data_IF_496750125621
#
_entry.id   IF_496750125621
#
_cell.length_a   1.000
_cell.length_b   1.000
_cell.length_c   1.000
_cell.angle_alpha   90.00
_cell.angle_beta   90.00
_cell.angle_gamma   90.00
#
_symmetry.space_group_name_H-M   'P 1'
#
loop_
_entity.id
_entity.type
_entity.pdbx_description
1 polymer ?
#
# COMPACT_ATOMS: atom_id res chain seq x y z
N UNK A 1 -12.92 49.15 -16.44
CA UNK A 1 -11.89 48.11 -16.37
C UNK A 1 -12.19 46.28 -15.54
N UNK A 2 -12.10 46.03 -16.72
CA UNK A 2 -13.18 44.51 -17.09
C UNK A 2 -12.06 43.69 -16.58
N UNK A 3 -12.34 42.84 -15.39
CA UNK A 3 -11.65 41.64 -15.29
C UNK A 3 -11.50 40.55 -16.07
N UNK A 4 -10.45 40.66 -17.25
CA UNK A 4 -10.33 39.28 -18.03
C UNK A 4 -10.04 38.00 -16.70
N UNK A 5 -10.98 37.29 -17.04
CA UNK A 5 -11.07 36.77 -16.07
C UNK A 5 -10.25 35.24 -16.91
N UNK A 6 -8.76 34.90 -16.56
CA UNK A 6 -8.28 33.98 -17.23
C UNK A 6 -8.76 32.74 -17.29
N UNK A 7 -8.97 32.08 -18.64
CA UNK A 7 -10.22 30.74 -18.79
C UNK A 7 -9.14 29.55 -17.80
N UNK A 8 -9.79 28.48 -17.15
CA UNK A 8 -9.66 27.55 -16.22
C UNK A 8 -9.42 26.78 -17.00
N UNK A 9 -7.72 26.90 -17.00
CA UNK A 9 -6.74 25.70 -17.74
C UNK A 9 -6.84 24.22 -17.21
N UNK A 10 -7.50 23.10 -17.73
CA UNK A 10 -7.44 21.90 -17.18
C UNK A 10 -6.24 21.50 -16.74
N UNK A 11 -6.36 20.70 -15.96
CA UNK A 11 -4.92 20.55 -15.02
C UNK A 11 -4.32 19.11 -15.67
N UNK A 12 -2.39 19.43 -15.67
CA UNK A 12 -1.79 18.64 -16.73
C UNK A 12 -2.13 17.14 -16.11
N UNK A 13 -2.69 16.32 -16.86
CA UNK A 13 -2.69 15.00 -16.63
C UNK A 13 -1.85 13.89 -17.05
N UNK A 14 -0.74 14.05 -18.04
CA UNK A 14 -0.10 13.71 -18.79
C UNK A 14 1.36 14.70 -19.46
N UNK A 15 2.38 14.15 -19.63
CA UNK A 15 3.10 15.30 -20.32
C UNK A 15 3.39 15.54 -21.53
N UNK A 16 3.81 16.53 -22.13
CA UNK A 16 3.73 16.47 -23.82
C UNK A 16 5.22 15.64 -23.79
N UNK A 17 5.91 15.21 -23.22
CA UNK A 17 7.13 14.48 -23.97
C UNK A 17 6.45 13.11 -23.82
N UNK A 18 6.70 12.53 -25.20
CA UNK A 18 5.95 10.92 -25.20
C UNK A 18 7.14 9.70 -24.13
N UNK A 19 8.40 10.76 -23.92
CA UNK A 19 9.01 9.60 -23.34
C UNK A 19 8.61 9.74 -21.40
N UNK A 20 8.68 10.94 -20.57
CA UNK A 20 7.65 10.88 -19.63
C UNK A 20 6.58 10.39 -19.15
N UNK A 21 5.32 10.45 -20.21
CA UNK A 21 4.26 10.09 -20.52
C UNK A 21 4.25 8.93 -20.23
N UNK A 22 4.88 7.97 -21.05
CA UNK A 22 5.37 6.61 -21.12
C UNK A 22 5.45 6.12 -19.80
N UNK A 23 6.31 6.40 -19.27
CA UNK A 23 6.85 6.33 -17.46
C UNK A 23 5.44 6.24 -16.74
N UNK A 24 4.69 7.78 -17.02
CA UNK A 24 3.77 7.70 -16.32
C UNK A 24 2.43 6.50 -15.89
N UNK A 25 2.16 6.39 -17.42
CA UNK A 25 1.40 5.31 -17.78
C UNK A 25 1.82 3.85 -17.29
N UNK A 26 3.26 3.57 -17.15
CA UNK A 26 3.71 2.50 -16.67
C UNK A 26 3.89 2.20 -15.31
N UNK A 27 3.76 3.50 -14.77
CA UNK A 27 3.28 3.82 -12.95
C UNK A 27 2.06 3.72 -12.89
N UNK A 28 1.30 4.41 -13.59
CA UNK A 28 0.16 4.04 -13.41
C UNK A 28 -0.54 2.73 -13.16
N UNK A 29 0.13 2.00 -14.01
CA UNK A 29 -0.21 0.79 -14.59
C UNK A 29 0.55 -0.60 -13.52
N UNK A 30 1.66 0.12 -13.05
CA UNK A 30 2.13 -0.54 -12.09
C UNK A 30 0.83 -0.60 -10.47
N UNK A 31 0.86 0.54 -10.42
CA UNK A 31 -0.02 1.08 -9.21
C UNK A 31 -1.42 -0.16 -9.54
N UNK A 32 -1.97 0.52 -10.07
CA UNK A 32 -3.19 -0.34 -10.88
C UNK A 32 -3.29 -2.20 -10.42
N UNK A 33 -1.86 -2.50 -11.16
CA UNK A 33 -1.45 -3.70 -10.98
C UNK A 33 -1.02 -4.51 -9.44
N UNK A 34 -0.67 -3.61 -8.83
CA UNK A 34 -0.06 -3.41 -7.41
C UNK A 34 -1.85 -3.56 -6.38
N UNK A 35 -3.05 -2.94 -6.98
CA UNK A 35 -3.44 -2.92 -6.17
C UNK A 35 -4.54 -4.11 -6.72
N UNK A 36 -4.52 -4.46 -8.04
CA UNK A 36 -5.64 -5.66 -8.12
C UNK A 36 -4.57 -7.02 -7.41
N UNK A 37 -3.40 -7.07 -7.74
CA UNK A 37 -2.48 -8.21 -6.99
C UNK A 37 -2.83 -8.15 -5.54
N UNK A 38 -3.14 -6.71 -4.77
CA UNK A 38 -3.40 -7.09 -3.40
C UNK A 38 -4.55 -7.64 -3.02
N UNK A 39 -5.49 -7.09 -3.61
CA UNK A 39 -6.53 -7.88 -3.73
C UNK A 39 -6.62 -9.40 -3.93
N UNK A 40 -6.38 -9.82 -4.93
CA UNK A 40 -6.44 -11.36 -5.20
C UNK A 40 -5.39 -12.10 -4.02
N UNK A 41 -4.28 -11.52 -3.67
CA UNK A 41 -3.11 -12.19 -2.51
C UNK A 41 -4.19 -12.27 -1.28
N UNK A 42 -5.15 -11.45 -0.55
CA UNK A 42 -6.10 -11.48 0.33
C UNK A 42 -7.05 -12.69 0.01
N UNK A 43 -7.68 -12.87 -0.91
CA UNK A 43 -8.91 -13.64 -1.32
C UNK A 43 -8.02 -14.97 -1.07
N UNK A 44 -6.85 -14.86 -1.67
CA UNK A 44 -6.36 -16.35 -1.34
C UNK A 44 -5.91 -16.77 -0.46
N UNK A 45 -5.34 -15.71 0.50
CA UNK A 45 -4.60 -15.96 1.94
C UNK A 45 -6.14 -16.23 2.63
N UNK A 46 -7.07 -15.73 2.55
CA UNK A 46 -8.27 -16.23 3.35
C UNK A 46 -8.38 -17.51 3.20
N UNK A 47 -8.98 -17.93 1.86
CA UNK A 47 -9.14 -19.26 1.52
C UNK A 47 -8.22 -20.25 2.38
N UNK A 48 -6.75 -20.07 2.08
CA UNK A 48 -6.06 -21.10 2.81
C UNK A 48 -6.11 -20.92 4.31
N UNK A 49 -6.32 -19.80 4.76
CA UNK A 49 -6.47 -19.64 6.48
C UNK A 49 -7.97 -20.29 7.08
N UNK A 50 -8.79 -20.55 5.85
CA UNK A 50 -10.51 -21.19 6.18
C UNK A 50 -9.80 -23.13 6.25
N UNK A 51 -9.27 -23.40 5.01
CA UNK A 51 -8.94 -24.62 5.37
C UNK A 51 -8.33 -25.15 6.41
N UNK A 52 -7.28 -24.39 7.29
CA UNK A 52 -6.39 -24.78 8.13
C UNK A 52 -7.34 -24.34 9.49
N UNK A 53 -8.25 -23.62 9.97
CA UNK A 53 -9.46 -23.57 10.81
C UNK A 53 -10.27 -24.51 10.37
N UNK A 54 -10.94 -25.44 9.74
CA UNK A 54 -11.76 -26.38 9.38
C UNK A 54 -11.61 -27.26 10.34
N UNK A 55 -10.12 -27.73 10.90
CA UNK A 55 -10.05 -29.18 11.54
C UNK A 55 -9.63 -28.69 12.83
N UNK A 56 -9.91 -26.95 13.45
CA UNK A 56 -10.04 -26.52 14.81
C UNK A 56 -11.69 -26.67 15.15
N UNK A 57 -12.34 -26.15 14.37
CA UNK A 57 -14.20 -26.17 14.54
C UNK A 57 -14.26 -28.26 14.01
N UNK A 58 -14.14 -29.11 13.87
CA UNK A 58 -14.30 -30.05 13.99
C UNK A 58 -13.95 -30.70 15.20
N UNK A 59 -12.45 -30.58 15.61
CA UNK A 59 -12.17 -30.83 16.87
C UNK A 59 -12.71 -30.32 18.11
N UNK A 60 -13.43 -29.28 17.89
CA UNK A 60 -14.03 -28.20 18.84
C UNK A 60 -15.50 -29.35 18.56
N UNK A 61 -15.99 -29.19 17.90
CA UNK A 61 -17.16 -30.55 17.65
C UNK A 61 -17.45 -31.67 17.85
N UNK A 62 -16.06 -32.27 17.86
CA UNK A 62 -16.48 -34.07 18.03
C UNK A 62 -15.95 -33.72 20.23
N UNK A 63 -15.00 -32.96 20.12
CA UNK A 63 -14.60 -33.19 21.54
C UNK A 63 -16.14 -32.60 22.90
N UNK A 64 -16.84 -31.89 21.92
CA UNK A 64 -17.94 -31.62 23.16
C UNK A 64 -18.98 -32.85 22.96
N UNK A 65 -19.21 -33.61 21.45
CA UNK A 65 -20.22 -34.38 21.33
C UNK A 65 -19.48 -35.48 22.33
N UNK A 66 -17.78 -35.79 22.05
CA UNK A 66 -17.94 -36.78 22.85
C UNK A 66 -17.73 -36.55 24.55
N UNK A 67 -17.53 -35.32 25.28
CA UNK A 67 -17.48 -34.68 26.39
C UNK A 67 -18.92 -35.59 26.50
N UNK A 68 -20.15 -34.65 25.90
CA UNK A 68 -21.71 -34.89 26.41
C UNK A 68 -22.20 -36.42 26.51
N UNK A 69 -21.29 -37.42 25.38
CA UNK A 69 -21.77 -38.83 25.23
C UNK A 69 -21.47 -39.38 26.55
N UNK A 70 -20.32 -39.21 27.15
CA UNK A 70 -19.32 -39.37 28.12
C UNK A 70 -20.33 -39.26 29.34
N UNK A 71 -20.57 -37.48 29.41
CA UNK A 71 -20.70 -37.14 30.82
C UNK A 71 -22.30 -37.80 30.78
N UNK A 72 -23.41 -37.95 29.92
CA UNK A 72 -24.67 -38.87 30.18
C UNK A 72 -24.69 -39.97 30.08
N UNK A 73 -23.69 -40.59 30.07
CA UNK A 73 -22.89 -42.69 30.21
C UNK A 73 -22.62 -42.67 31.60
N UNK A 74 -22.03 -41.41 31.92
CA UNK A 74 -21.69 -41.71 33.58
C UNK A 74 -22.52 -41.19 34.61
N UNK A 75 -23.78 -40.27 33.97
CA UNK A 75 -24.92 -40.25 34.68
C UNK A 75 -25.92 -41.05 34.66
N UNK A 76 -25.97 -42.50 33.89
CA UNK A 76 -26.71 -43.45 33.73
C UNK A 76 -26.11 -44.37 35.03
N UNK A 77 -24.94 -44.61 34.62
CA UNK A 77 -24.28 -45.63 35.38
C UNK A 77 -23.91 -45.30 36.54
N UNK A 78 -23.94 -44.04 37.49
CA UNK A 78 -23.87 -43.61 38.22
C UNK A 78 -25.70 -44.15 39.33
N UNK A 79 -26.30 -44.19 38.52
CA UNK A 79 -27.50 -44.92 39.42
C UNK A 79 -27.86 -46.11 39.81
N UNK A 80 -26.46 -46.85 39.62
CA UNK A 80 -26.66 -48.17 39.82
C UNK A 80 -26.08 -48.44 42.00
N UNK A 81 -26.91 -49.27 42.44
CA UNK A 81 -27.25 -48.90 44.01
C UNK A 81 -25.76 -49.43 44.19
N UNK A 82 -24.81 -49.16 45.19
CA UNK A 82 -23.55 -49.56 45.65
C UNK A 82 -22.56 -49.60 44.94
N UNK A 83 -22.41 -49.35 43.86
CA UNK A 83 -21.76 -49.28 43.22
C UNK A 83 -21.48 -48.08 41.74
N UNK A 84 -22.44 -47.50 42.06
CA UNK A 84 -22.26 -46.22 40.82
C UNK A 84 -21.14 -45.32 40.67
N UNK A 85 -21.02 -44.87 41.66
CA UNK A 85 -20.17 -44.00 42.10
C UNK A 85 -18.57 -44.28 41.19
N UNK A 86 -18.36 -45.41 42.02
CA UNK A 86 -16.96 -45.95 41.29
C UNK A 86 -17.28 -46.11 39.69
N UNK A 87 -17.98 -46.46 39.06
CA UNK A 87 -18.04 -46.95 38.19
C UNK A 87 -18.31 -45.19 37.24
N UNK A 88 -19.08 -44.42 37.66
CA UNK A 88 -19.07 -43.17 37.06
C UNK A 88 -17.89 -42.14 37.03
N UNK A 89 -16.58 -42.06 38.06
CA UNK A 89 -15.80 -41.48 37.60
C UNK A 89 -14.44 -41.48 36.57
N UNK A 90 -14.84 -42.97 35.88
CA UNK A 90 -13.74 -43.23 34.86
C UNK A 90 -14.26 -42.24 33.59
N UNK A 91 -15.71 -42.37 33.58
CA UNK A 91 -16.86 -41.91 32.57
C UNK A 91 -16.47 -40.31 32.41
N UNK A 92 -16.33 -39.55 33.77
CA UNK A 92 -16.33 -38.41 34.26
C UNK A 92 -15.15 -37.55 33.32
N UNK A 93 -14.22 -38.49 34.04
CA UNK A 93 -12.51 -38.09 34.07
C UNK A 93 -12.38 -38.12 32.38
N UNK A 94 -13.13 -39.09 31.45
CA UNK A 94 -12.55 -39.11 29.74
C UNK A 94 -13.77 -38.10 29.33
N UNK A 95 -14.50 -37.47 29.97
CA UNK A 95 -15.88 -36.25 29.55
C UNK A 95 -14.81 -34.87 29.90
N UNK A 96 -14.16 -34.98 30.99
CA UNK A 96 -12.97 -33.78 31.65
C UNK A 96 -12.39 -33.90 29.85
N UNK A 97 -11.30 -35.02 29.61
CA UNK A 97 -10.33 -34.90 28.29
C UNK A 97 -11.53 -34.74 27.07
N UNK A 98 -12.55 -35.12 27.02
CA UNK A 98 -12.73 -34.13 25.87
C UNK A 98 -13.23 -32.69 25.56
N UNK A 99 -13.93 -32.47 26.73
CA UNK A 99 -13.60 -30.98 26.82
C UNK A 99 -12.51 -30.49 26.73
N UNK A 100 -11.32 -30.61 27.60
CA UNK A 100 -9.74 -30.28 26.69
C UNK A 100 -9.58 -30.18 25.37
N UNK A 101 -9.96 -30.93 25.02
CA UNK A 101 -9.46 -31.16 23.45
C UNK A 101 -10.81 -30.53 22.89
N UNK A 102 -12.06 -30.18 23.10
CA UNK A 102 -12.73 -29.02 22.56
C UNK A 102 -12.20 -27.73 22.69
N UNK A 103 -11.69 -27.42 23.98
CA UNK A 103 -11.62 -26.27 24.10
C UNK A 103 -10.02 -25.90 23.27
N UNK A 104 -9.05 -27.23 23.09
CA UNK A 104 -7.79 -26.75 22.04
C UNK A 104 -7.85 -26.28 20.79
N UNK A 105 -8.92 -26.90 20.08
CA UNK A 105 -9.75 -27.05 18.86
C UNK A 105 -10.52 -25.19 18.61
N UNK A 106 -10.58 -24.80 19.87
CA UNK A 106 -10.99 -23.82 19.83
C UNK A 106 -10.19 -22.28 19.69
N UNK A 107 -9.30 -22.60 20.70
CA UNK A 107 -8.13 -22.19 20.90
C UNK A 107 -7.19 -21.95 19.73
N UNK A 108 -7.09 -22.76 18.95
CA UNK A 108 -6.44 -23.02 17.31
C UNK A 108 -6.86 -22.69 16.46
N UNK A 109 -8.64 -22.46 16.39
CA UNK A 109 -9.07 -21.52 15.55
C UNK A 109 -9.07 -20.19 15.91
N UNK A 110 -9.48 -19.30 16.67
CA UNK A 110 -8.84 -18.14 17.10
C UNK A 110 -7.51 -17.75 16.95
N UNK A 111 -6.49 -18.61 17.59
CA UNK A 111 -5.07 -18.09 17.12
C UNK A 111 -5.02 -18.27 15.47
N UNK A 112 -5.46 -19.17 14.75
CA UNK A 112 -5.15 -18.85 13.45
C UNK A 112 -6.06 -17.09 13.00
N UNK A 113 -7.44 -16.89 13.48
CA UNK A 113 -8.03 -15.98 12.72
C UNK A 113 -7.22 -14.69 13.30
N UNK A 114 -6.50 -14.90 14.46
CA UNK A 114 -5.75 -13.45 14.92
C UNK A 114 -4.48 -13.28 13.79
N UNK A 115 -3.86 -14.57 13.68
CA UNK A 115 -2.62 -14.75 12.79
C UNK A 115 -2.85 -14.17 11.18
N UNK A 116 -4.31 -14.40 10.72
CA UNK A 116 -4.78 -14.22 9.35
C UNK A 116 -4.68 -13.05 9.58
N UNK A 117 -5.46 -12.12 10.66
CA UNK A 117 -5.40 -10.60 10.64
C UNK A 117 -4.47 -9.80 10.52
N UNK A 118 -3.32 -10.03 11.33
CA UNK A 118 -2.11 -9.69 11.39
C UNK A 118 -1.34 -9.79 9.92
N UNK A 119 -1.87 -10.78 9.42
CA UNK A 119 -0.56 -10.94 8.04
C UNK A 119 -1.41 -10.28 6.83
N UNK A 120 -2.45 -10.20 7.12
CA UNK A 120 -3.71 -9.65 5.82
C UNK A 120 -3.28 -8.09 6.27
N UNK A 121 -2.87 -7.85 7.10
CA UNK A 121 -3.05 -6.36 7.41
C UNK A 121 -1.77 -5.78 6.81
N UNK A 122 -0.68 -6.30 7.45
CA UNK A 122 1.00 -6.37 6.77
C UNK A 122 0.74 -6.64 5.32
N UNK A 123 0.14 -7.47 4.84
CA UNK A 123 0.23 -7.69 3.43
C UNK A 123 -0.65 -6.79 2.25
N UNK A 124 -1.59 -5.72 2.77
CA UNK A 124 -2.16 -4.89 2.49
C UNK A 124 -1.33 -3.61 2.53
N UNK A 125 -0.38 -3.33 3.65
CA UNK A 125 0.20 -2.44 3.95
C UNK A 125 1.00 -1.56 3.31
N UNK A 126 2.23 -2.70 2.67
CA UNK A 126 3.44 -2.66 1.86
C UNK A 126 2.32 -1.74 0.28
N UNK A 127 1.58 -2.61 -0.41
CA UNK A 127 1.01 -2.13 -1.66
C UNK A 127 0.39 -0.65 -1.45
N UNK A 128 -0.40 -0.62 -0.63
CA UNK A 128 -1.26 0.49 0.07
C UNK A 128 -0.08 1.69 0.32
N UNK A 129 0.84 1.28 0.62
CA UNK A 129 1.95 3.04 1.04
C UNK A 129 2.54 3.01 -0.64
N UNK A 130 3.21 2.07 -1.29
CA UNK A 130 3.64 2.29 -2.53
C UNK A 130 2.46 3.27 -3.33
N UNK A 131 1.61 2.37 -3.58
CA UNK A 131 0.32 3.56 -4.21
C UNK A 131 0.24 4.42 -3.82
N UNK A 132 0.23 5.28 -2.78
CA UNK A 132 -0.17 6.41 -1.85
C UNK A 132 0.74 7.29 -1.64
N UNK A 133 2.61 6.58 -1.78
CA UNK A 133 3.38 7.38 -2.21
C UNK A 133 3.67 7.80 -3.56
N UNK A 134 3.15 7.03 -4.56
CA UNK A 134 2.85 7.16 -6.10
C UNK A 134 2.03 8.17 -6.56
N UNK A 135 0.82 7.94 -5.83
CA UNK A 135 0.14 9.20 -5.84
C UNK A 135 0.41 10.75 -5.37
N UNK A 136 0.74 10.72 -3.93
CA UNK A 136 1.51 11.47 -3.86
C UNK A 136 2.09 12.58 -4.52
N UNK A 137 3.51 11.75 -5.13
CA UNK A 137 4.48 12.20 -6.18
C UNK A 137 3.75 12.74 -7.41
N UNK A 138 2.90 12.18 -7.96
CA UNK A 138 2.14 12.37 -8.85
C UNK A 138 0.83 13.84 -9.12
N UNK A 139 0.82 13.50 -7.99
CA UNK A 139 -0.28 14.92 -7.49
C UNK A 139 0.47 16.10 -7.20
N UNK A 140 1.72 16.05 -6.68
CA UNK A 140 2.76 17.26 -6.78
C UNK A 140 3.02 17.24 -8.17
N UNK A 141 3.69 16.73 -8.58
CA UNK A 141 3.82 16.92 -9.95
C UNK A 141 2.87 17.57 -11.06
N UNK A 142 1.71 16.65 -10.95
CA UNK A 142 0.92 17.19 -11.77
C UNK A 142 0.23 18.72 -11.35
N UNK A 143 0.45 19.45 -10.29
CA UNK A 143 0.51 20.78 -9.80
C UNK A 143 1.48 21.55 -10.00
N UNK A 144 2.79 21.40 -9.89
CA UNK A 144 3.72 22.09 -10.64
C UNK A 144 4.02 22.51 -11.79
N UNK A 145 3.80 21.56 -12.85
CA UNK A 145 3.51 21.31 -14.31
C UNK A 145 2.23 21.99 -14.75
N UNK A 146 0.88 22.17 -14.09
CA UNK A 146 -0.03 22.73 -14.45
C UNK A 146 0.32 24.49 -14.00
N UNK A 147 0.66 24.85 -13.02
CA UNK A 147 1.15 25.98 -12.95
C UNK A 147 2.55 26.78 -13.79
N UNK A 148 3.09 25.86 -13.87
CA UNK A 148 4.26 26.13 -14.98
C UNK A 148 3.56 26.29 -16.09
N UNK A 149 2.57 25.31 -16.69
CA UNK A 149 1.99 26.15 -17.99
C UNK A 149 1.06 26.89 -18.05
N UNK A 150 0.58 27.28 -16.72
CA UNK A 150 0.24 28.72 -17.25
C UNK A 150 1.15 29.84 -16.89
N UNK A 151 2.29 29.93 -16.48
CA UNK A 151 3.47 30.78 -16.29
C UNK A 151 4.09 31.03 -17.79
N UNK A 152 4.35 29.54 -18.25
CA UNK A 152 4.86 29.99 -19.80
C UNK A 152 3.31 30.46 -20.62
N UNK A 153 2.16 30.12 -20.46
CA UNK A 153 1.03 31.04 -21.17
C UNK A 153 0.66 32.55 -21.16
N UNK A 154 1.49 33.00 -19.96
CA UNK A 154 1.17 34.46 -19.30
C UNK A 154 2.24 35.46 -19.90
N UNK A 155 3.69 34.07 -20.72
CA UNK A 155 4.76 35.01 -21.01
C UNK A 155 5.95 34.94 -20.13
N UNK A 156 5.92 34.37 -19.13
CA UNK A 156 7.39 34.11 -18.35
C UNK A 156 8.75 34.18 -18.79
N UNK A 157 9.34 34.78 -18.88
CA UNK A 157 11.09 34.54 -18.78
C UNK A 157 11.11 33.48 -18.37
N UNK A 158 12.48 33.05 -19.36
CA UNK A 158 13.02 32.01 -19.56
C UNK A 158 14.23 31.99 -18.78
N UNK A 159 14.02 33.15 -17.75
CA UNK A 159 15.70 33.28 -16.63
C UNK A 159 14.64 33.28 -15.29
N UNK A 160 13.64 32.89 -15.33
CA UNK A 160 12.77 32.28 -14.10
C UNK A 160 12.99 30.96 -14.27
N UNK A 161 12.66 30.21 -14.95
CA UNK A 161 12.89 28.98 -15.43
C UNK A 161 14.07 28.27 -14.76
N UNK A 162 15.22 28.46 -15.66
CA UNK A 162 16.74 29.48 -15.41
C UNK A 162 16.70 29.19 -13.65
N UNK A 163 16.49 30.07 -13.41
CA UNK A 163 16.32 30.16 -11.53
C UNK A 163 15.89 29.29 -10.72
N UNK A 164 14.60 28.73 -11.27
CA UNK A 164 14.21 27.54 -10.57
C UNK A 164 15.02 26.13 -10.64
N UNK A 165 15.07 26.11 -12.15
CA UNK A 165 16.40 25.51 -12.06
C UNK A 165 17.47 24.94 -11.56
N UNK A 166 18.37 26.01 -10.96
CA UNK A 166 19.62 26.19 -9.79
C UNK A 166 18.87 25.95 -8.66
N UNK A 167 17.74 26.07 -8.27
CA UNK A 167 17.22 26.31 -6.92
C UNK A 167 16.53 24.60 -6.19
N UNK A 168 16.16 24.19 -7.70
CA UNK A 168 15.42 22.58 -7.41
C UNK A 168 15.46 21.44 -8.25
N UNK A 169 17.10 21.54 -9.20
CA UNK A 169 17.43 20.40 -9.62
C UNK A 169 18.63 19.71 -9.32
N UNK A 170 18.42 18.48 -9.53
CA UNK A 170 19.69 18.04 -8.95
C UNK A 170 20.76 18.70 -9.00
N UNK A 171 21.77 18.70 -8.13
CA UNK A 171 22.79 19.46 -8.57
C UNK A 171 23.83 18.70 -9.83
N UNK A 172 23.84 17.69 -9.42
CA UNK A 172 24.54 16.81 -10.60
C UNK A 172 23.94 17.20 -12.17
N UNK A 173 22.80 17.77 -12.28
CA UNK A 173 22.21 18.07 -13.72
C UNK A 173 23.05 19.12 -14.12
N UNK A 174 23.00 20.38 -12.60
CA UNK A 174 23.32 21.76 -13.19
C UNK A 174 24.78 21.71 -12.64
N UNK A 175 25.67 20.56 -12.70
CA UNK A 175 27.18 20.28 -13.07
C UNK A 175 27.16 20.10 -14.40
N UNK A 176 26.60 18.95 -14.79
CA UNK A 176 26.16 19.00 -15.77
C UNK A 176 26.45 20.12 -17.43
N UNK A 177 25.40 20.61 -17.08
CA UNK A 177 25.53 22.04 -17.87
C UNK A 177 26.46 22.98 -17.65
N UNK A 178 26.49 23.32 -16.33
CA UNK A 178 28.04 24.27 -16.41
C UNK A 178 29.49 23.48 -17.05
N UNK A 179 29.54 22.25 -17.07
CA UNK A 179 30.47 21.82 -17.37
C UNK A 179 30.54 21.70 -18.88
N UNK A 180 29.48 21.41 -19.38
CA UNK A 180 29.12 21.86 -21.15
C UNK A 180 29.47 23.03 -21.26
N UNK A 181 29.26 23.75 -20.65
CA UNK A 181 29.15 25.22 -21.24
C UNK A 181 30.53 26.09 -20.74
N UNK A 182 31.30 25.59 -20.09
CA UNK A 182 32.71 25.58 -19.56
C UNK A 182 32.47 26.95 -18.49
N UNK A 183 31.40 27.33 -18.02
CA UNK A 183 30.51 28.09 -17.40
C UNK A 183 30.63 27.87 -15.66
N UNK A 184 30.91 29.04 -14.77
CA UNK A 184 29.95 29.02 -13.01
C UNK A 184 28.42 29.10 -13.37
N UNK A 185 27.85 28.32 -13.03
CA UNK A 185 26.22 28.25 -13.49
C UNK A 185 26.08 29.80 -12.31
N UNK A 186 26.49 29.66 -11.35
CA UNK A 186 25.95 30.84 -10.57
C UNK A 186 25.93 32.39 -11.59
N UNK A 187 27.48 32.54 -11.59
CA UNK A 187 27.70 33.59 -12.30
C UNK A 187 27.46 33.90 -13.61
N UNK A 188 27.18 32.68 -14.34
CA UNK A 188 26.24 32.74 -15.47
C UNK A 188 25.10 33.21 -15.66
N UNK A 189 24.34 32.98 -14.53
CA UNK A 189 22.89 33.34 -14.65
C UNK A 189 22.90 34.66 -13.71
N UNK A 190 23.49 35.39 -13.07
CA UNK A 190 23.71 36.77 -12.80
C UNK A 190 24.29 37.52 -13.70
N UNK A 191 25.12 37.23 -14.33
CA UNK A 191 25.35 37.95 -15.56
C UNK A 191 24.70 37.96 -17.18
N UNK A 192 23.14 37.03 -16.80
CA UNK A 192 22.69 37.15 -18.09
C UNK A 192 22.82 36.16 -19.02
N UNK A 193 24.01 35.37 -18.91
CA UNK A 193 24.85 34.31 -20.35
C UNK A 193 23.11 33.73 -20.96
N UNK A 194 23.72 34.08 -21.89
CA UNK A 194 22.32 33.76 -22.87
C UNK A 194 22.02 32.09 -22.95
N UNK A 195 23.37 31.31 -22.89
CA UNK A 195 23.29 30.13 -23.37
C UNK A 195 22.79 29.18 -22.49
N UNK A 196 23.85 29.91 -21.58
CA UNK A 196 23.49 29.12 -19.54
C UNK A 196 21.65 29.26 -19.32
N UNK A 197 21.55 30.49 -19.52
CA UNK A 197 20.00 30.40 -18.98
C UNK A 197 19.01 30.07 -20.21
N UNK A 198 19.32 29.93 -20.99
CA UNK A 198 18.30 29.06 -22.10
C UNK A 198 18.66 26.99 -21.43
N UNK A 199 20.05 26.96 -21.43
CA UNK A 199 19.75 25.47 -20.60
C UNK A 199 19.79 25.05 -19.75
N UNK A 200 19.88 26.10 -18.88
CA UNK A 200 18.81 25.64 -17.29
C UNK A 200 17.40 25.64 -17.73
N UNK A 201 17.06 26.85 -18.59
CA UNK A 201 15.76 27.20 -18.80
C UNK A 201 14.91 25.78 -18.91
N UNK A 202 15.48 25.29 -20.17
CA UNK A 202 15.41 23.69 -20.46
C UNK A 202 15.20 22.87 -20.26
N UNK A 203 16.20 22.62 -18.88
CA UNK A 203 16.47 21.37 -17.94
C UNK A 203 15.18 21.56 -17.17
N UNK A 204 15.07 23.10 -16.61
CA UNK A 204 13.50 22.99 -15.80
C UNK A 204 12.27 22.11 -16.12
N UNK A 205 12.00 23.06 -17.87
CA UNK A 205 10.44 22.71 -18.20
C UNK A 205 10.75 21.16 -18.84
N UNK A 206 12.23 20.55 -19.08
CA UNK A 206 12.04 19.32 -19.41
C UNK A 206 11.72 18.58 -17.92
N UNK A 207 11.83 18.69 -16.99
CA UNK A 207 11.55 17.71 -15.86
C UNK A 207 9.57 18.29 -15.87
N UNK A 208 9.35 19.44 -16.11
CA UNK A 208 8.33 19.74 -16.22
C UNK A 208 7.29 19.02 -17.30
N UNK A 209 7.52 18.46 -18.02
CA UNK A 209 7.05 17.88 -19.03
C UNK A 209 6.73 18.87 -19.66
N UNK A 210 7.05 20.03 -20.17
CA UNK A 210 7.21 21.38 -21.19
C UNK A 210 8.01 20.61 -22.07
#
# INVERSE_FOLDING_TARGET
MSKSVAPRTAPVLYSARTGQAMRQLVGDLIAVGLVWWAVRLQGWVDDQISKLAAPGETLQSAGNGFSGGLSNAGKQVGRIPGVGDDLREPFDRAAGAGQQVAEAGKTLHDTIEQAALVTGLIAAAIPLIVVLWWVLRRWRWSREATAARRLVRGGADASFFALRALAHQPLSEVIRVARRLEVDPGEAWRSGHPEAVAALAKLEMSRLGL
#
